data_IF_972102184080
#
_entry.id   IF_972102184080
#
_cell.length_a   1.000
_cell.length_b   1.000
_cell.length_c   1.000
_cell.angle_alpha   90.00
_cell.angle_beta   90.00
_cell.angle_gamma   90.00
#
_symmetry.space_group_name_H-M   'P 1'
#
loop_
_entity.id
_entity.type
_entity.pdbx_description
1 polymer ?
#
# COMPACT_ATOMS: atom_id res chain seq x y z
N UNK A 1 -4.75 38.03 13.51
CA UNK A 1 -5.08 37.00 12.69
C UNK A 1 -3.79 37.44 11.73
N UNK A 2 -3.21 35.85 12.28
CA UNK A 2 -1.65 35.87 11.75
C UNK A 2 -1.95 35.18 10.49
N UNK A 3 -1.59 36.07 9.41
CA UNK A 3 -1.60 35.24 7.78
C UNK A 3 -0.37 34.89 7.97
N UNK A 4 -0.56 33.04 8.03
CA UNK A 4 1.00 32.62 7.65
C UNK A 4 1.34 33.24 6.39
N UNK A 5 2.65 32.86 5.97
CA UNK A 5 2.95 33.07 4.51
C UNK A 5 2.53 31.48 3.75
N UNK A 6 2.30 31.63 2.25
CA UNK A 6 2.26 30.64 1.13
C UNK A 6 2.81 29.20 1.60
N UNK A 7 3.95 29.78 1.95
CA UNK A 7 5.02 28.75 1.94
C UNK A 7 5.30 28.04 3.69
N UNK A 8 5.04 28.90 4.62
CA UNK A 8 4.79 28.27 6.18
C UNK A 8 3.12 27.28 5.85
N UNK A 9 1.99 27.92 5.28
CA UNK A 9 1.25 27.28 4.75
C UNK A 9 1.53 25.87 4.29
N UNK A 10 2.18 25.68 2.95
CA UNK A 10 2.23 24.43 2.92
C UNK A 10 3.11 23.62 3.28
N UNK A 11 4.27 24.24 4.02
CA UNK A 11 5.10 23.23 5.00
C UNK A 11 4.18 22.58 5.83
N UNK A 12 3.38 23.35 6.99
CA UNK A 12 2.53 22.86 8.19
C UNK A 12 1.33 21.73 6.94
N UNK A 13 0.70 21.85 6.10
CA UNK A 13 0.26 21.09 5.44
C UNK A 13 0.55 19.67 5.09
N UNK A 14 2.03 19.98 5.23
CA UNK A 14 2.78 18.94 4.37
C UNK A 14 3.45 18.07 5.76
N UNK A 15 3.44 19.03 6.96
CA UNK A 15 4.05 17.98 7.99
C UNK A 15 2.32 17.38 8.81
N UNK A 16 1.49 17.88 8.84
CA UNK A 16 -0.09 17.66 8.49
C UNK A 16 -0.36 16.36 8.14
N UNK A 17 0.42 16.20 6.83
CA UNK A 17 -0.11 14.38 5.77
C UNK A 17 0.88 14.04 6.56
N UNK A 18 2.35 14.43 6.32
CA UNK A 18 2.66 13.76 7.08
C UNK A 18 2.28 12.92 8.34
N UNK A 19 1.85 13.31 9.10
CA UNK A 19 1.18 12.98 10.54
C UNK A 19 0.06 12.34 10.62
N UNK A 20 -0.74 11.94 9.43
CA UNK A 20 -1.96 11.04 9.31
C UNK A 20 -1.55 9.75 9.12
N UNK A 21 -2.15 9.21 9.60
CA UNK A 21 -2.06 7.60 9.37
C UNK A 21 -2.54 6.90 8.65
N UNK A 22 -1.26 5.93 7.67
CA UNK A 22 -1.08 5.59 6.13
C UNK A 22 -2.33 5.41 5.42
N UNK A 23 -3.64 5.04 6.31
CA UNK A 23 -4.77 4.61 5.79
C UNK A 23 -5.53 6.05 6.06
N UNK A 24 -5.17 6.76 6.56
CA UNK A 24 -6.41 8.32 5.90
C UNK A 24 -5.50 9.06 5.25
N UNK A 25 -4.76 8.97 4.57
CA UNK A 25 -4.10 9.66 3.06
C UNK A 25 -4.86 9.68 2.14
N UNK A 26 -5.36 10.84 1.49
CA UNK A 26 -5.95 10.77 0.14
C UNK A 26 -5.58 9.99 -0.92
N UNK A 27 -4.89 9.81 -1.22
CA UNK A 27 -4.28 8.80 -2.07
C UNK A 27 -4.65 7.29 -2.01
N UNK A 28 -4.81 6.88 -0.69
CA UNK A 28 -5.29 5.63 -0.37
C UNK A 28 -6.84 5.51 -0.30
N UNK A 29 -6.99 6.53 0.58
CA UNK A 29 -8.77 6.64 1.08
C UNK A 29 -9.71 6.68 -0.01
N UNK A 30 -9.31 7.50 -1.35
CA UNK A 30 -10.38 7.88 -2.13
C UNK A 30 -10.45 6.80 -3.36
N UNK A 31 -9.88 5.54 -3.12
CA UNK A 31 -9.96 4.66 -4.37
C UNK A 31 -10.86 3.52 -3.52
N UNK A 32 -11.46 2.86 -4.20
CA UNK A 32 -12.25 1.58 -4.08
C UNK A 32 -11.55 0.66 -3.72
N UNK A 33 -12.11 0.00 -2.77
CA UNK A 33 -11.80 -1.33 -2.19
C UNK A 33 -12.29 -2.45 -2.89
N UNK A 34 -11.25 -3.13 -3.38
CA UNK A 34 -11.09 -4.97 -3.97
C UNK A 34 -10.26 -5.47 -3.24
N UNK A 35 -10.92 -6.92 -3.21
CA UNK A 35 -10.20 -8.44 -2.94
C UNK A 35 -8.73 -8.35 -3.66
N UNK A 36 -8.51 -7.75 -4.86
CA UNK A 36 -6.98 -8.61 -5.70
C UNK A 36 -6.87 -7.24 -6.31
N UNK A 37 -5.96 -7.26 -6.72
CA UNK A 37 -5.37 -6.22 -7.73
C UNK A 37 -3.74 -6.52 -8.18
N UNK A 38 -3.84 -6.28 -9.82
CA UNK A 38 -2.78 -7.05 -9.98
C UNK A 38 -2.42 -5.21 -10.41
N UNK A 39 -0.74 -4.81 -10.80
CA UNK A 39 -0.15 -4.09 -11.02
C UNK A 39 1.25 -4.21 -11.71
N UNK A 40 1.65 -2.92 -12.12
CA UNK A 40 3.15 -3.77 -13.04
C UNK A 40 3.92 -2.04 -13.04
N UNK A 41 5.52 -2.42 -12.48
CA UNK A 41 6.55 -1.47 -12.25
C UNK A 41 7.59 -1.73 -13.24
N UNK A 42 8.21 -0.94 -13.20
CA UNK A 42 9.76 -0.98 -14.42
C UNK A 42 10.67 -1.63 -12.39
N UNK A 43 11.64 -2.30 -13.37
CA UNK A 43 12.99 -2.52 -12.09
C UNK A 43 13.30 -1.44 -11.89
N UNK A 44 13.41 -1.78 -10.23
CA UNK A 44 14.21 -0.78 -9.28
C UNK A 44 15.74 -0.78 -9.57
N UNK A 45 16.00 0.24 -9.29
CA UNK A 45 17.55 0.60 -8.84
C UNK A 45 18.22 -0.08 -8.53
N UNK A 46 19.52 -1.02 -8.73
CA UNK A 46 20.63 -1.92 -7.92
C UNK A 46 20.02 -1.66 -6.83
N UNK A 47 20.16 -2.07 -5.26
CA UNK A 47 20.24 -1.84 -3.89
C UNK A 47 21.69 -0.39 -3.51
N UNK A 48 22.93 -0.81 -4.42
CA UNK A 48 23.61 0.05 -3.73
C UNK A 48 23.14 1.37 -4.02
N UNK A 49 22.98 1.66 -5.17
CA UNK A 49 21.82 2.87 -5.74
C UNK A 49 20.71 3.33 -5.34
N UNK A 50 20.39 2.92 -4.03
CA UNK A 50 18.95 2.90 -3.53
C UNK A 50 19.30 3.93 -2.28
N UNK A 51 20.04 3.68 -1.62
CA UNK A 51 20.31 4.56 -0.29
C UNK A 51 21.44 4.96 0.35
N UNK A 52 21.90 5.58 0.73
CA UNK A 52 23.35 5.82 1.27
C UNK A 52 22.69 6.10 2.90
N UNK A 53 24.20 6.17 3.56
CA UNK A 53 23.82 6.57 4.82
C UNK A 53 24.86 7.81 5.74
N UNK A 54 23.65 8.39 6.40
CA UNK A 54 24.43 9.87 6.87
C UNK A 54 24.52 9.58 8.54
N UNK A 55 25.23 9.35 8.62
CA UNK A 55 25.46 8.79 10.01
C UNK A 55 24.39 7.73 10.65
N UNK A 56 23.69 7.25 11.38
CA UNK A 56 22.71 6.43 11.74
C UNK A 56 22.16 5.82 10.64
N UNK A 57 21.14 7.42 10.02
CA UNK A 57 20.06 7.41 9.31
C UNK A 57 20.08 6.75 7.79
N UNK A 58 19.65 5.76 7.54
CA UNK A 58 19.56 5.42 5.88
C UNK A 58 18.66 6.56 5.04
N UNK A 59 19.43 6.95 4.28
CA UNK A 59 18.70 8.39 3.42
C UNK A 59 18.61 7.33 2.01
N UNK A 60 17.37 7.73 1.45
CA UNK A 60 17.19 7.13 -0.35
C UNK A 60 17.66 8.42 -0.91
N UNK A 61 18.05 7.88 -2.01
CA UNK A 61 18.92 8.87 -3.32
C UNK A 61 17.89 9.45 -4.06
N UNK A 62 18.27 10.60 -4.46
CA UNK A 62 17.74 10.75 -5.94
C UNK A 62 17.09 10.10 -6.81
N UNK A 63 18.26 8.49 -6.95
CA UNK A 63 17.91 8.01 -8.20
C UNK A 63 16.58 6.79 -8.08
N UNK A 64 16.86 6.59 -6.53
CA UNK A 64 15.32 5.66 -5.74
C UNK A 64 14.09 6.86 -6.06
N UNK A 65 14.18 8.56 -5.35
CA UNK A 65 13.12 8.70 -5.73
C UNK A 65 12.51 9.06 -7.01
N UNK A 66 13.08 9.00 -7.69
CA UNK A 66 12.61 9.37 -9.16
C UNK A 66 12.03 7.92 -9.76
N UNK A 67 13.05 6.66 -9.70
CA UNK A 67 12.26 5.31 -9.95
C UNK A 67 11.01 5.41 -9.36
N UNK A 68 11.15 5.66 -8.08
CA UNK A 68 9.84 5.55 -7.24
C UNK A 68 8.24 6.55 -7.71
N UNK A 69 8.95 7.66 -8.01
CA UNK A 69 7.70 8.51 -9.00
C UNK A 69 7.51 8.02 -10.57
N UNK A 70 8.49 7.60 -11.32
CA UNK A 70 7.90 6.55 -12.22
C UNK A 70 7.49 5.40 -12.15
N UNK A 71 7.75 4.79 -11.23
CA UNK A 71 6.61 3.24 -10.87
C UNK A 71 5.29 3.82 -10.42
N UNK A 72 5.12 4.49 -9.24
CA UNK A 72 3.78 5.21 -9.10
C UNK A 72 3.22 5.44 -10.79
N UNK A 73 3.45 6.07 -11.21
CA UNK A 73 2.82 6.60 -12.79
C UNK A 73 2.76 5.55 -13.91
N UNK A 74 3.66 4.94 -13.82
CA UNK A 74 3.33 3.18 -14.44
C UNK A 74 2.18 2.67 -14.06
N UNK A 75 2.26 2.60 -12.58
CA UNK A 75 1.05 1.71 -11.64
C UNK A 75 -0.02 2.82 -12.51
N UNK A 76 -0.25 3.48 -12.25
CA UNK A 76 -1.48 4.57 -12.71
C UNK A 76 -1.77 4.33 -14.06
N UNK A 77 -0.78 4.12 -14.65
CA UNK A 77 -1.06 3.98 -16.80
C UNK A 77 -1.45 2.44 -16.78
N UNK A 78 -1.13 1.21 -15.95
CA UNK A 78 -1.59 0.31 -16.63
C UNK A 78 -2.91 -0.20 -16.45
N UNK A 79 -3.44 0.43 -15.33
CA UNK A 79 -5.04 0.60 -14.97
C UNK A 79 -5.30 2.15 -14.54
N UNK A 80 -6.71 2.64 -15.31
CA UNK A 80 -6.66 3.34 -14.98
C UNK A 80 -7.83 3.35 -13.95
N UNK A 81 -7.26 4.02 -12.73
CA UNK A 81 -7.96 4.12 -11.54
C UNK A 81 -7.72 2.69 -10.85
N UNK A 82 -6.43 2.64 -9.94
CA UNK A 82 -6.58 1.10 -9.51
C UNK A 82 -6.71 1.34 -8.34
N UNK A 83 -7.76 0.46 -7.89
CA UNK A 83 -8.33 -0.23 -6.37
C UNK A 83 -7.17 0.17 -5.48
N UNK A 84 -7.82 -0.25 -4.27
CA UNK A 84 -6.86 -0.63 -3.01
C UNK A 84 -7.16 -1.59 -2.35
N UNK A 85 -6.41 -2.72 -1.91
CA UNK A 85 -6.71 -3.74 -0.77
C UNK A 85 -6.75 -2.41 0.56
N UNK A 86 -7.62 -3.11 1.44
CA UNK A 86 -8.05 -2.67 2.64
C UNK A 86 -8.00 -3.74 3.43
N UNK A 87 -6.80 -2.75 4.25
CA UNK A 87 -6.44 -4.10 5.54
C UNK A 87 -5.32 -4.53 5.15
N UNK A 88 -5.06 -5.99 6.07
CA UNK A 88 -3.87 -6.66 5.28
C UNK A 88 -3.57 -7.57 4.52
N UNK A 89 -2.82 -7.58 3.44
CA UNK A 89 -2.66 -8.88 2.51
C UNK A 89 -1.64 -9.52 1.78
N UNK A 90 -1.65 -10.58 1.08
CA UNK A 90 -0.59 -11.14 0.78
C UNK A 90 -0.04 -10.78 -0.79
N UNK A 91 1.32 -10.56 -0.84
CA UNK A 91 1.51 -9.74 -1.90
C UNK A 91 2.75 -11.15 -2.72
N UNK A 92 2.25 -11.31 -4.00
CA UNK A 92 3.14 -12.27 -5.23
C UNK A 92 4.08 -11.50 -5.99
N UNK A 93 4.75 -11.30 -6.18
CA UNK A 93 6.02 -10.20 -6.88
C UNK A 93 7.02 -11.54 -7.93
N UNK A 94 6.35 -11.04 -9.29
CA UNK A 94 6.40 -11.70 -10.38
C UNK A 94 7.71 -10.93 -10.74
N UNK A 95 9.19 -11.40 -11.39
CA UNK A 95 10.57 -10.55 -11.53
C UNK A 95 10.99 -11.22 -12.95
N UNK A 96 11.62 -10.38 -13.25
CA UNK A 96 12.70 -10.91 -14.29
C UNK A 96 13.95 -11.71 -13.45
N UNK A 97 14.90 -12.39 -14.67
CA UNK A 97 15.51 -13.19 -13.60
C UNK A 97 16.69 -11.71 -13.34
N UNK A 98 17.48 -11.99 -12.15
CA UNK A 98 18.10 -10.91 -11.83
C UNK A 98 19.39 -11.58 -11.06
N UNK A 99 20.60 -10.76 -11.22
CA UNK A 99 21.45 -11.64 -9.66
C UNK A 99 21.61 -10.79 -8.44
N UNK A 100 21.34 -11.74 -7.37
CA UNK A 100 21.32 -11.03 -6.07
C UNK A 100 20.10 -11.84 -5.12
N UNK A 101 19.84 -11.10 -4.03
CA UNK A 101 18.90 -11.21 -3.10
C UNK A 101 17.78 -10.44 -3.55
N UNK A 102 16.41 -11.82 -3.68
CA UNK A 102 15.34 -11.25 -3.83
C UNK A 102 14.65 -10.21 -3.04
N UNK A 103 14.90 -9.93 -2.07
CA UNK A 103 14.54 -9.06 -0.55
C UNK A 103 15.09 -8.00 -1.26
N UNK A 104 15.97 -7.88 -2.06
CA UNK A 104 16.41 -6.40 -2.47
C UNK A 104 16.01 -5.68 -3.05
N UNK A 105 14.62 -6.32 -3.80
CA UNK A 105 13.38 -6.11 -4.82
C UNK A 105 11.87 -5.95 -3.95
N UNK A 106 12.09 -6.96 -2.94
CA UNK A 106 10.52 -6.44 -2.43
C UNK A 106 10.18 -5.42 -2.12
N UNK A 107 11.32 -4.91 -0.97
CA UNK A 107 10.94 -3.67 -0.79
C UNK A 107 10.24 -2.64 -1.19
N UNK A 108 11.47 -1.95 -2.52
CA UNK A 108 11.33 -1.09 -3.18
C UNK A 108 9.47 -1.13 -4.06
N UNK A 109 9.62 -2.62 -4.44
CA UNK A 109 7.91 -2.76 -4.90
C UNK A 109 6.95 -2.67 -4.05
N UNK A 110 7.40 -2.94 -2.98
CA UNK A 110 5.97 -2.60 -1.24
C UNK A 110 5.73 -0.97 -1.63
N UNK A 111 7.47 -0.39 -1.57
CA UNK A 111 7.14 1.25 -0.91
C UNK A 111 6.42 1.79 -2.60
N UNK A 112 6.36 1.22 -3.69
CA UNK A 112 5.87 1.94 -4.70
C UNK A 112 4.15 1.37 -4.88
N UNK A 113 3.97 0.56 -4.19
CA UNK A 113 2.52 -0.42 -4.08
C UNK A 113 2.06 1.17 -2.90
N UNK A 114 2.56 1.02 -2.31
CA UNK A 114 1.99 1.82 -0.74
C UNK A 114 2.20 3.42 -1.42
N UNK A 115 3.00 4.02 -1.87
CA UNK A 115 2.99 5.74 -2.51
C UNK A 115 1.63 5.32 -3.68
N UNK A 116 1.73 4.51 -4.62
CA UNK A 116 0.43 4.60 -5.26
C UNK A 116 -0.60 4.49 -4.52
N UNK A 117 -1.21 4.45 -3.29
CA UNK A 117 -2.03 3.93 -2.40
C UNK A 117 -2.80 2.87 -2.74
N UNK A 118 -2.19 1.79 -3.38
CA UNK A 118 -2.42 0.33 -3.49
C UNK A 118 -2.69 -0.51 -1.85
N UNK A 119 -1.72 -0.36 -1.16
CA UNK A 119 -2.12 -0.46 -0.12
C UNK A 119 -1.46 0.69 1.28
N UNK A 120 -1.82 0.57 2.24
CA UNK A 120 -2.07 1.93 3.47
C UNK A 120 -0.23 1.93 3.49
N UNK A 121 0.45 1.08 3.70
CA UNK A 121 2.12 1.42 4.15
C UNK A 121 2.56 -0.29 3.89
N UNK A 122 3.81 -0.18 3.80
CA UNK A 122 4.72 -1.01 3.75
C UNK A 122 5.17 -2.22 4.63
N UNK A 123 4.30 -1.93 6.16
CA UNK A 123 4.34 -2.55 6.95
C UNK A 123 3.92 -3.70 7.20
N UNK A 124 4.13 -5.20 8.43
CA UNK A 124 3.69 -6.02 8.71
C UNK A 124 1.95 -5.62 9.13
N UNK A 125 1.71 -4.72 9.23
CA UNK A 125 0.20 -4.56 9.67
C UNK A 125 -0.49 -4.70 8.31
N UNK A 126 0.02 -4.31 7.17
CA UNK A 126 -0.90 -4.40 5.90
C UNK A 126 -0.58 -5.49 5.01
N UNK A 127 0.77 -5.95 5.23
CA UNK A 127 1.36 -7.34 4.66
C UNK A 127 1.65 -7.96 5.47
N UNK A 128 0.72 -9.23 5.06
CA UNK A 128 1.55 -10.64 5.55
C UNK A 128 2.29 -11.17 5.28
N UNK A 129 2.55 -11.71 4.17
CA UNK A 129 3.41 -12.39 3.43
C UNK A 129 3.45 -11.92 2.01
N UNK A 130 4.80 -11.88 1.39
CA UNK A 130 5.69 -11.93 0.38
C UNK A 130 6.16 -12.91 -0.58
N UNK A 131 6.40 -13.29 -1.71
CA UNK A 131 6.39 -14.22 -2.20
C UNK A 131 7.00 -13.78 -3.42
N UNK A 132 8.11 -14.07 -3.34
CA UNK A 132 9.10 -13.52 -4.66
C UNK A 132 9.04 -14.74 -5.67
N UNK A 133 8.86 -14.53 -6.81
CA UNK A 133 9.07 -15.37 -7.80
C UNK A 133 9.99 -14.98 -9.17
N UNK A 134 10.80 -14.96 -8.86
CA UNK A 134 12.17 -14.62 -9.83
C UNK A 134 12.25 -15.70 -11.41
N UNK A 135 12.42 -14.63 -12.15
CA UNK A 135 12.46 -15.36 -13.36
C UNK A 135 11.10 -15.85 -14.52
N UNK A 136 10.10 -15.55 -14.00
CA UNK A 136 8.69 -15.21 -14.27
C UNK A 136 8.25 -14.37 -15.27
N UNK A 137 9.35 -12.76 -15.62
CA UNK A 137 8.87 -11.80 -15.94
C UNK A 137 9.94 -11.39 -16.97
N UNK A 138 9.85 -10.69 -18.14
CA UNK A 138 10.69 -10.83 -18.88
C UNK A 138 11.06 -9.38 -19.02
N UNK A 139 10.27 -8.04 -18.55
CA UNK A 139 11.31 -6.88 -18.55
C UNK A 139 10.82 -5.78 -17.75
N UNK A 140 9.41 -6.03 -17.02
CA UNK A 140 8.84 -5.68 -15.50
C UNK A 140 8.60 -5.87 -14.67
N UNK A 141 8.17 -5.83 -13.56
CA UNK A 141 8.36 -6.63 -12.10
C UNK A 141 6.38 -6.84 -12.51
N UNK A 142 5.88 -7.96 -12.06
CA UNK A 142 4.05 -8.10 -11.92
C UNK A 142 3.75 -8.30 -10.43
N UNK A 143 2.88 -7.13 -9.59
CA UNK A 143 2.74 -7.53 -8.57
C UNK A 143 1.49 -7.91 -8.26
N UNK A 144 0.95 -9.01 -7.68
CA UNK A 144 -0.50 -9.45 -7.25
C UNK A 144 -0.73 -9.11 -6.09
N UNK A 145 -1.57 -8.48 -5.35
CA UNK A 145 -1.52 -7.94 -4.18
C UNK A 145 -3.07 -9.05 -3.43
N UNK A 146 -3.31 -9.44 -2.41
CA UNK A 146 -4.44 -10.41 -2.77
C UNK A 146 -5.04 -9.80 -0.78
N UNK A 147 -6.65 -9.36 -0.47
CA UNK A 147 -7.02 -9.53 0.46
C UNK A 147 -6.99 -10.51 1.35
N UNK A 148 -6.93 -10.72 2.63
CA UNK A 148 -7.01 -11.41 3.82
C UNK A 148 -8.60 -11.66 3.55
N UNK A 149 -9.42 -13.38 3.37
CA UNK A 149 -10.87 -13.05 3.27
C UNK A 149 -11.08 -13.26 4.74
N UNK A 150 -12.03 -12.75 4.86
CA UNK A 150 -12.96 -12.78 6.61
C UNK A 150 -13.62 -13.94 6.72
N UNK A 151 -13.64 -14.63 7.57
CA UNK A 151 -14.53 -15.72 7.89
C UNK A 151 -16.69 -15.25 7.29
N UNK A 152 -17.03 -16.58 7.48
CA UNK A 152 -18.45 -16.34 6.97
C UNK A 152 -19.02 -15.94 7.76
N UNK A 153 -18.81 -16.29 9.48
CA UNK A 153 -19.29 -16.25 10.61
C UNK A 153 -18.61 -14.40 11.24
N UNK A 154 -17.93 -14.16 10.92
CA UNK A 154 -17.53 -12.64 11.20
C UNK A 154 -17.85 -11.87 10.23
N UNK A 155 -18.55 -11.85 8.92
CA UNK A 155 -18.43 -11.50 7.91
C UNK A 155 -20.06 -11.29 8.11
N UNK A 156 -20.85 -12.10 8.37
CA UNK A 156 -22.42 -11.59 8.82
C UNK A 156 -22.65 -11.21 10.12
N UNK A 157 -21.45 -11.21 10.86
CA UNK A 157 -21.52 -10.35 12.82
C UNK A 157 -21.22 -8.37 12.51
N UNK A 158 -20.22 -8.39 11.18
CA UNK A 158 -19.53 -7.33 10.81
C UNK A 158 -21.15 -6.74 10.24
N UNK A 159 -22.25 -7.57 8.87
CA UNK A 159 -23.25 -7.08 8.65
C UNK A 159 -24.33 -6.24 9.59
N UNK A 160 -24.35 -7.47 10.29
CA UNK A 160 -25.30 -7.00 11.23
C UNK A 160 -24.77 -5.96 12.38
N UNK A 161 -23.75 -5.95 12.87
CA UNK A 161 -23.64 -4.35 13.49
C UNK A 161 -23.58 -3.31 12.51
N UNK A 162 -23.23 -3.00 11.53
CA UNK A 162 -23.34 -1.92 10.33
C UNK A 162 -24.36 -1.83 10.55
N UNK A 163 -25.25 -2.69 10.10
CA UNK A 163 -26.95 -2.06 9.77
C UNK A 163 -27.39 -1.72 11.12
N UNK A 164 -26.82 -1.74 12.43
CA UNK A 164 -27.34 -1.52 13.77
C UNK A 164 -26.57 -0.29 13.88
N UNK A 165 -25.88 0.53 12.87
CA UNK A 165 -25.52 1.71 13.39
C UNK A 165 -24.06 1.73 13.95
N UNK A 166 -23.44 0.34 14.00
CA UNK A 166 -21.90 0.42 15.09
C UNK A 166 -21.08 1.33 14.00
N UNK A 167 -19.88 1.86 14.12
CA UNK A 167 -19.15 2.17 13.19
C UNK A 167 -17.91 1.16 13.19
N UNK A 168 -17.34 1.56 11.92
CA UNK A 168 -16.44 0.38 11.50
C UNK A 168 -14.91 -0.06 12.70
N UNK A 169 -14.74 1.06 13.65
CA UNK A 169 -13.95 1.28 14.75
C UNK A 169 -14.19 0.23 15.87
N UNK A 170 -15.89 0.47 15.67
CA UNK A 170 -16.41 -0.12 17.07
C UNK A 170 -16.69 -1.95 16.58
N UNK A 171 -16.89 -1.99 15.28
CA UNK A 171 -17.39 -3.38 15.29
C UNK A 171 -15.55 -4.16 14.83
N UNK A 172 -14.37 -3.77 14.46
CA UNK A 172 -13.00 -4.05 14.63
C UNK A 172 -12.37 -4.07 16.07
N UNK A 173 -12.81 -3.54 16.53
CA UNK A 173 -12.69 -3.97 18.10
C UNK A 173 -13.27 -4.81 19.23
N UNK A 174 -14.56 -5.07 18.30
CA UNK A 174 -15.10 -5.97 19.13
C UNK A 174 -14.93 -7.51 18.72
N UNK A 175 -14.95 -7.64 17.34
CA UNK A 175 -14.39 -8.81 16.69
C UNK A 175 -12.67 -9.51 16.69
N UNK A 176 -11.47 -8.34 16.82
CA UNK A 176 -10.35 -8.34 17.05
C UNK A 176 -9.61 -8.53 15.98
N UNK A 177 -10.52 -7.88 14.44
CA UNK A 177 -10.27 -8.19 13.22
C UNK A 177 -10.27 -6.27 12.69
N UNK A 178 -8.84 -6.22 11.76
CA UNK A 178 -8.85 -4.99 10.95
C UNK A 178 -9.51 -4.17 11.04
N UNK A 179 -9.62 -2.86 11.21
CA UNK A 179 -10.81 -1.87 10.16
C UNK A 179 -10.62 -2.29 8.79
N UNK A 180 -9.70 -2.61 7.83
CA UNK A 180 -9.77 -2.27 6.40
C UNK A 180 -10.42 -3.51 6.26
N UNK A 181 -10.33 -4.83 6.88
CA UNK A 181 -11.19 -5.57 6.84
C UNK A 181 -12.84 -5.70 6.77
N UNK A 182 -13.00 -5.13 8.04
CA UNK A 182 -14.23 -4.67 7.75
C UNK A 182 -14.90 -3.45 7.40
N UNK A 183 -13.79 -2.62 6.65
CA UNK A 183 -14.53 -1.52 5.26
C UNK A 183 -14.83 -2.73 4.15
N UNK A 184 -13.82 -3.94 3.96
CA UNK A 184 -13.72 -4.45 2.93
C UNK A 184 -15.20 -5.37 2.94
N UNK A 185 -16.02 -5.75 4.08
CA UNK A 185 -17.51 -6.34 3.94
C UNK A 185 -18.34 -5.51 4.03
N UNK A 186 -18.10 -4.64 4.72
CA UNK A 186 -19.16 -3.21 4.00
C UNK A 186 -19.21 -2.96 2.67
N UNK A 187 -18.30 -2.67 2.17
CA UNK A 187 -17.84 -2.67 0.77
C UNK A 187 -18.82 -3.82 -0.31
N UNK A 188 -19.21 -4.46 0.07
CA UNK A 188 -20.16 -5.34 -0.63
C UNK A 188 -18.99 -6.44 -0.88
N UNK A 189 -17.73 -7.13 -0.97
CA UNK A 189 -16.76 -7.81 -1.33
C UNK A 189 -16.45 -9.28 0.22
N UNK A 190 -18.04 -9.86 -0.22
CA UNK A 190 -17.64 -11.14 0.53
C UNK A 190 -17.15 -12.48 -0.57
N UNK A 191 -16.33 -13.08 -0.16
CA UNK A 191 -15.34 -14.02 -0.53
C UNK A 191 -15.18 -14.61 -2.67
#
# INVERSE_FOLDING_TARGET
MTDQSPSAQRRAKRTEAQNKRPEQRPVYRRRPIVRQIEIRIPLPPKTTKSFFRVGDTRVSTPAYKSWLQGAVLAISSTVPAPGRIAGICDVDIYMPTFTGKPENRTAPCLDAAAQAGIIAAATEQFVREVRPHPGTETTDIRMVLTAIPVEDQDAAEIELRHREGHSPKLISAALGISIGQVETIIAGLKR
#
